data_IF_985590372331
#
_entry.id   IF_985590372331
#
_cell.length_a   1.000
_cell.length_b   1.000
_cell.length_c   1.000
_cell.angle_alpha   90.00
_cell.angle_beta   90.00
_cell.angle_gamma   90.00
#
_symmetry.space_group_name_H-M   'P 1'
#
loop_
_entity.id
_entity.type
_entity.pdbx_description
1 polymer ?
#
# COMPACT_ATOMS: atom_id res chain seq x y z
N UNK A 1 23.96 4.73 9.46
CA UNK A 1 23.31 4.73 7.91
C UNK A 1 22.62 6.20 7.91
N UNK A 2 22.82 7.13 6.93
CA UNK A 2 22.08 8.48 6.72
C UNK A 2 20.38 7.97 6.38
N UNK A 3 19.82 8.93 6.98
CA UNK A 3 18.15 8.92 7.08
C UNK A 3 17.72 9.45 6.16
N UNK A 4 18.84 10.69 5.70
CA UNK A 4 18.30 11.82 4.57
C UNK A 4 17.92 10.81 3.27
N UNK A 5 19.43 10.28 3.21
CA UNK A 5 19.70 9.45 2.03
C UNK A 5 18.71 8.58 1.57
N UNK A 6 18.38 7.15 3.17
CA UNK A 6 17.66 6.32 3.33
C UNK A 6 15.79 6.80 2.62
N UNK A 7 15.13 8.24 3.16
CA UNK A 7 14.06 8.72 2.71
C UNK A 7 13.68 9.07 1.12
N UNK A 8 15.27 9.27 1.16
CA UNK A 8 15.17 9.65 -0.58
C UNK A 8 15.22 8.72 -1.38
N UNK A 9 16.05 7.82 -1.49
CA UNK A 9 15.66 6.47 -2.09
C UNK A 9 14.66 5.95 -1.94
N UNK A 10 13.75 5.64 -1.10
CA UNK A 10 12.47 5.28 -0.64
C UNK A 10 11.49 5.98 -1.62
N UNK A 11 11.39 7.04 -1.86
CA UNK A 11 10.59 7.94 -2.17
C UNK A 11 10.51 7.94 -3.77
N UNK A 12 11.94 7.37 -4.54
CA UNK A 12 12.13 6.87 -6.11
C UNK A 12 11.47 5.73 -6.75
N UNK A 13 11.27 4.62 -5.11
CA UNK A 13 10.27 3.45 -6.09
C UNK A 13 8.77 3.68 -6.65
N UNK A 14 8.76 3.81 -7.83
CA UNK A 14 7.55 3.93 -8.38
C UNK A 14 6.10 3.05 -7.54
N UNK A 15 5.28 3.39 -7.52
CA UNK A 15 4.27 2.79 -6.66
C UNK A 15 2.58 3.14 -7.84
N UNK A 16 1.67 2.20 -7.90
CA UNK A 16 0.07 2.78 -8.41
C UNK A 16 -0.47 3.26 -7.30
N UNK A 17 -1.07 4.16 -7.69
CA UNK A 17 -2.15 5.12 -6.74
C UNK A 17 -3.53 4.14 -6.66
N UNK A 18 -3.48 3.67 -5.48
CA UNK A 18 -4.80 2.76 -4.78
C UNK A 18 -5.99 3.39 -3.89
N UNK A 19 -7.20 3.26 -3.63
CA UNK A 19 -7.65 3.33 -3.02
C UNK A 19 -8.53 2.26 -2.13
N UNK A 20 -7.94 1.98 -1.01
CA UNK A 20 -8.25 0.81 -0.10
C UNK A 20 -9.07 1.15 1.13
N UNK A 21 -10.74 0.72 0.76
CA UNK A 21 -11.80 0.64 1.59
C UNK A 21 -11.66 -0.54 2.48
N UNK A 22 -12.18 -0.58 3.73
CA UNK A 22 -12.89 -1.69 4.76
C UNK A 22 -13.92 -0.93 5.18
N UNK A 23 -15.00 -2.26 5.38
CA UNK A 23 -16.26 -1.76 5.63
C UNK A 23 -16.48 -2.29 7.07
N UNK A 24 -16.99 -1.67 8.30
CA UNK A 24 -17.49 -2.01 9.73
C UNK A 24 -18.53 -2.73 9.59
N UNK A 25 -18.90 -4.19 10.60
CA UNK A 25 -20.04 -4.58 11.01
C UNK A 25 -21.21 -3.60 10.93
N UNK A 26 -20.54 -2.42 11.65
CA UNK A 26 -21.91 -1.50 11.94
C UNK A 26 -21.81 -0.26 10.62
N UNK A 27 -21.82 -0.80 9.27
CA UNK A 27 -21.98 -0.17 8.15
C UNK A 27 -21.29 1.06 7.55
N UNK A 28 -20.32 1.35 8.94
CA UNK A 28 -19.65 2.94 8.43
C UNK A 28 -18.17 2.37 7.40
N UNK A 29 -18.14 2.81 6.31
CA UNK A 29 -16.96 3.06 5.10
C UNK A 29 -15.42 3.88 5.87
N UNK A 30 -14.64 2.72 5.47
CA UNK A 30 -13.35 3.71 5.96
C UNK A 30 -12.40 3.64 4.74
N UNK A 31 -11.66 4.79 4.48
CA UNK A 31 -11.13 4.90 2.89
C UNK A 31 -9.86 5.56 3.40
N UNK A 32 -8.57 4.52 2.55
CA UNK A 32 -6.96 5.33 2.59
C UNK A 32 -6.32 5.25 1.37
N UNK A 33 -5.94 6.34 1.25
CA UNK A 33 -4.95 6.56 -0.08
C UNK A 33 -3.60 5.84 0.15
N UNK A 34 -3.77 4.78 -0.64
CA UNK A 34 -2.09 3.86 -0.35
C UNK A 34 -1.76 3.96 -1.67
N UNK A 35 0.04 3.40 -1.68
CA UNK A 35 0.87 3.20 -2.69
C UNK A 35 1.50 1.91 -2.69
N UNK A 36 1.90 1.24 -1.44
CA UNK A 36 2.58 0.41 -1.62
C UNK A 36 1.70 -0.85 -1.42
N UNK A 37 1.54 -1.79 -2.47
CA UNK A 37 0.44 -2.56 -2.67
C UNK A 37 1.27 -3.59 -3.72
N UNK A 38 1.18 -4.72 -3.41
CA UNK A 38 2.39 -5.73 -4.57
C UNK A 38 1.66 -6.98 -4.69
N UNK A 39 1.45 -7.41 -5.54
CA UNK A 39 1.09 -9.32 -6.00
C UNK A 39 2.14 -10.13 -5.09
N UNK A 40 1.68 -10.63 -4.37
CA UNK A 40 2.96 -12.03 -3.42
C UNK A 40 2.77 -13.48 -3.73
N UNK A 41 1.95 -13.87 -4.35
CA UNK A 41 1.96 -14.97 -5.21
C UNK A 41 0.77 -15.13 -6.41
N UNK A 42 0.89 -16.14 -7.18
CA UNK A 42 -0.10 -16.22 -8.32
C UNK A 42 -0.94 -17.22 -7.98
N UNK A 43 -0.67 -18.76 -6.95
CA UNK A 43 -1.61 -19.41 -6.35
C UNK A 43 -1.28 -19.56 -5.09
N UNK A 44 -2.37 -19.40 -4.03
CA UNK A 44 -3.73 -18.76 -4.53
C UNK A 44 -2.78 -17.29 -4.59
N UNK A 45 -4.21 -16.54 -5.47
CA UNK A 45 -3.88 -14.92 -6.11
C UNK A 45 -3.58 -14.14 -4.24
N UNK A 46 -2.40 -13.72 -4.19
CA UNK A 46 -2.45 -12.83 -3.14
C UNK A 46 -1.74 -11.39 -2.93
N UNK A 47 -2.13 -10.47 -2.31
CA UNK A 47 -1.66 -9.30 -2.32
C UNK A 47 -1.19 -8.41 -0.97
N UNK A 48 -0.26 -7.65 -0.82
CA UNK A 48 0.21 -7.64 0.47
C UNK A 48 0.35 -5.71 0.26
#
# INVERSE_FOLDING_TARGET
>A
MDKKAKKKVLQMIPYGAYVVGTKTPEGTDHLMFGTWLMQTSFKPALVA
#
